data_IF_892243453167
#
_entry.id   IF_892243453167
#
_cell.length_a   1.000
_cell.length_b   1.000
_cell.length_c   1.000
_cell.angle_alpha   90.00
_cell.angle_beta   90.00
_cell.angle_gamma   90.00
#
_symmetry.space_group_name_H-M   'P 1'
#
loop_
_entity.id
_entity.type
_entity.pdbx_description
1 polymer ?
#
# COMPACT_ATOMS: atom_id res chain seq x y z
N UNK A 1 34.35 -21.70 10.39
CA UNK A 1 33.58 -21.06 11.70
C UNK A 1 34.49 -19.70 11.09
N UNK A 2 33.67 -18.31 10.81
CA UNK A 2 33.63 -17.23 10.76
C UNK A 2 34.90 -16.50 12.56
N UNK A 3 36.08 -16.18 12.24
CA UNK A 3 36.92 -15.53 13.24
C UNK A 3 36.62 -15.03 14.21
N UNK A 4 35.43 -14.36 14.40
CA UNK A 4 34.14 -13.48 15.40
C UNK A 4 32.69 -13.67 15.11
N UNK A 5 32.38 -14.74 15.61
CA UNK A 5 30.57 -14.39 15.68
C UNK A 5 30.71 -14.24 16.98
N UNK A 6 30.02 -12.94 17.39
CA UNK A 6 29.66 -12.59 18.50
C UNK A 6 28.40 -12.71 19.54
N UNK A 7 28.32 -13.04 20.79
CA UNK A 7 27.37 -14.19 20.97
C UNK A 7 26.37 -14.21 20.87
N UNK A 8 25.73 -15.74 20.55
CA UNK A 8 24.44 -15.66 19.97
C UNK A 8 23.32 -15.02 20.92
N UNK A 9 22.20 -14.32 19.96
CA UNK A 9 21.22 -14.11 20.61
C UNK A 9 19.99 -15.28 20.92
N UNK A 10 20.17 -15.80 20.57
CA UNK A 10 19.09 -17.27 20.51
C UNK A 10 19.57 -17.48 22.21
N UNK A 11 18.29 -18.00 22.42
CA UNK A 11 18.16 -18.53 24.14
C UNK A 11 18.19 -19.74 23.85
N UNK A 12 18.66 -20.53 23.34
CA UNK A 12 19.05 -22.04 23.10
C UNK A 12 19.59 -22.84 21.85
N UNK A 13 20.14 -23.47 21.64
CA UNK A 13 21.07 -23.85 20.82
C UNK A 13 20.15 -24.51 19.77
N UNK A 14 18.90 -24.88 19.91
CA UNK A 14 17.75 -25.58 19.31
C UNK A 14 17.52 -24.39 18.51
N UNK A 15 17.71 -23.11 18.66
CA UNK A 15 17.08 -21.94 17.72
C UNK A 15 18.09 -21.83 16.36
N UNK A 16 17.43 -21.85 14.90
CA UNK A 16 18.26 -21.80 13.59
C UNK A 16 18.27 -20.63 13.64
N UNK A 17 19.26 -20.30 13.23
CA UNK A 17 19.07 -18.48 12.30
C UNK A 17 18.97 -18.44 11.17
N UNK A 18 17.57 -17.37 10.64
CA UNK A 18 17.62 -17.34 9.58
C UNK A 18 18.45 -17.62 8.63
N UNK A 19 17.97 -18.12 6.92
CA UNK A 19 18.82 -18.40 6.19
C UNK A 19 18.12 -17.53 4.95
N UNK A 20 19.50 -17.03 4.00
CA UNK A 20 18.76 -16.58 2.98
C UNK A 20 18.67 -17.46 1.69
N UNK A 21 18.98 -18.19 1.69
CA UNK A 21 18.77 -19.82 0.88
C UNK A 21 18.19 -20.58 1.52
N UNK A 22 16.90 -20.75 1.66
CA UNK A 22 16.12 -22.24 3.04
C UNK A 22 16.10 -23.44 1.82
N UNK A 23 15.85 -23.77 1.94
CA UNK A 23 15.90 -25.49 1.61
C UNK A 23 14.59 -26.09 1.90
N UNK A 24 13.19 -25.33 1.79
CA UNK A 24 12.25 -26.60 1.82
C UNK A 24 11.95 -26.70 0.56
N UNK A 25 10.82 -27.41 0.53
CA UNK A 25 10.42 -28.32 -1.11
C UNK A 25 9.11 -27.06 -1.50
N UNK A 26 9.31 -26.70 -2.80
CA UNK A 26 8.17 -25.65 -3.43
C UNK A 26 7.20 -26.11 -3.37
N UNK A 27 6.37 -26.88 -2.76
CA UNK A 27 4.88 -27.69 -3.28
C UNK A 27 3.69 -27.13 -2.24
N UNK A 28 3.59 -26.54 -1.41
CA UNK A 28 2.87 -26.30 -0.25
C UNK A 28 2.91 -24.73 0.53
N UNK A 29 1.67 -24.04 0.32
CA UNK A 29 1.89 -22.60 0.80
C UNK A 29 2.71 -22.35 2.01
N UNK A 30 2.38 -23.57 3.35
CA UNK A 30 3.43 -23.43 4.81
C UNK A 30 4.82 -23.52 4.14
N UNK A 31 5.60 -24.31 3.33
CA UNK A 31 6.95 -24.21 2.43
C UNK A 31 7.17 -23.01 1.85
N UNK A 32 5.90 -21.99 0.94
CA UNK A 32 6.32 -21.05 0.94
C UNK A 32 6.21 -20.08 1.92
N UNK A 33 5.48 -20.02 3.05
CA UNK A 33 5.36 -19.19 4.63
C UNK A 33 6.92 -19.03 5.16
N UNK A 34 7.31 -20.47 5.31
CA UNK A 34 8.78 -20.65 5.12
C UNK A 34 9.50 -19.82 4.58
N UNK A 35 9.97 -20.51 3.56
CA UNK A 35 10.87 -19.82 2.53
C UNK A 35 10.68 -18.34 2.51
N UNK A 36 9.40 -17.81 2.65
CA UNK A 36 9.48 -16.28 2.34
C UNK A 36 10.23 -15.47 3.69
N UNK A 37 9.45 -15.98 5.08
CA UNK A 37 10.06 -15.78 6.85
C UNK A 37 11.37 -16.11 6.32
N UNK A 38 12.16 -16.98 5.56
CA UNK A 38 14.02 -17.08 6.19
C UNK A 38 14.29 -15.68 5.46
N UNK A 39 14.19 -15.86 4.05
CA UNK A 39 14.47 -15.18 3.02
C UNK A 39 14.39 -13.46 3.69
N UNK A 40 13.09 -13.10 4.27
CA UNK A 40 12.87 -11.62 4.78
C UNK A 40 13.87 -11.42 6.27
N UNK A 41 13.60 -12.35 7.00
CA UNK A 41 14.99 -12.37 8.53
C UNK A 41 15.94 -12.47 8.29
N UNK A 42 16.50 -13.30 6.90
CA UNK A 42 18.13 -12.98 6.83
C UNK A 42 18.29 -11.83 6.26
N UNK A 43 17.58 -11.46 5.44
CA UNK A 43 18.02 -10.03 4.63
C UNK A 43 17.93 -8.63 5.87
N UNK A 44 16.96 -9.06 6.63
CA UNK A 44 17.06 -7.94 7.74
C UNK A 44 18.22 -8.16 8.57
N UNK A 45 18.77 -9.43 9.23
CA UNK A 45 19.53 -9.21 10.00
C UNK A 45 20.99 -8.82 9.06
N UNK A 46 21.23 -9.20 8.25
CA UNK A 46 22.25 -8.70 6.96
C UNK A 46 22.33 -7.26 6.69
N UNK A 47 21.42 -6.40 6.60
CA UNK A 47 21.13 -5.44 5.71
C UNK A 47 20.08 -4.36 6.61
N UNK A 48 20.99 -4.27 8.36
CA UNK A 48 20.70 -3.60 9.22
C UNK A 48 19.39 -2.14 9.31
N UNK A 49 20.03 -1.24 8.27
CA UNK A 49 19.00 -0.08 7.17
C UNK A 49 17.92 -0.63 7.30
N UNK A 50 17.62 -1.95 6.43
CA UNK A 50 16.18 -2.43 6.42
C UNK A 50 15.69 -2.87 7.84
N UNK A 51 16.15 -3.65 8.45
CA UNK A 51 16.59 -4.41 9.92
C UNK A 51 15.96 -3.19 10.73
N UNK A 52 16.30 -2.27 11.17
CA UNK A 52 16.11 -1.50 11.45
C UNK A 52 14.62 -0.31 11.22
N UNK A 53 14.63 -0.18 10.16
CA UNK A 53 13.57 0.35 9.05
C UNK A 53 11.82 -0.22 9.42
N UNK A 54 12.14 -1.37 9.45
CA UNK A 54 10.92 -2.14 9.72
C UNK A 54 10.86 -2.16 11.76
N UNK A 55 11.64 -2.58 11.76
CA UNK A 55 11.54 -3.14 13.75
C UNK A 55 11.02 -1.67 14.70
N UNK A 56 11.58 -0.45 13.95
CA UNK A 56 11.41 0.54 14.52
C UNK A 56 9.88 1.31 14.91
N UNK A 57 8.95 1.15 14.38
CA UNK A 57 7.76 1.12 14.25
C UNK A 57 7.01 -0.02 15.56
N UNK A 58 7.51 -0.60 15.41
CA UNK A 58 7.18 -1.84 16.63
C UNK A 58 8.13 -1.30 18.22
N UNK A 59 8.74 -0.48 17.89
CA UNK A 59 9.64 -0.12 19.34
C UNK A 59 10.52 -0.76 19.56
N UNK A 60 11.19 -1.59 18.35
CA UNK A 60 13.03 -2.03 18.43
C UNK A 60 13.44 -0.94 18.75
N UNK A 61 15.14 -1.05 19.52
CA UNK A 61 16.02 -0.32 19.46
C UNK A 61 16.74 -0.50 18.57
N UNK A 62 17.95 0.71 18.11
CA UNK A 62 18.27 0.57 17.07
C UNK A 62 20.04 -0.02 17.72
N UNK A 63 20.19 -0.98 17.32
CA UNK A 63 20.79 -2.68 17.91
C UNK A 63 21.34 -3.59 16.96
N UNK A 64 22.18 -4.80 17.84
CA UNK A 64 22.62 -5.63 17.10
C UNK A 64 21.54 -6.59 17.05
N UNK A 65 21.15 -7.06 15.15
CA UNK A 65 19.80 -7.94 15.54
C UNK A 65 20.46 -9.28 15.07
N UNK A 66 19.51 -10.03 15.63
CA UNK A 66 19.74 -11.90 15.16
C UNK A 66 17.95 -11.89 14.58
N UNK A 67 18.23 -12.89 13.99
CA UNK A 67 16.66 -13.51 13.35
C UNK A 67 16.69 -15.24 13.46
N UNK A 68 15.43 -15.80 13.92
CA UNK A 68 15.75 -16.83 13.75
C UNK A 68 14.06 -17.52 13.37
N UNK A 69 14.31 -19.16 12.68
CA UNK A 69 13.53 -19.76 12.24
C UNK A 69 13.06 -21.21 13.11
N UNK A 70 12.28 -21.96 12.78
CA UNK A 70 12.01 -22.92 13.16
C UNK A 70 12.06 -23.33 14.94
N UNK A 71 11.55 -22.06 15.61
CA UNK A 71 11.60 -22.13 17.23
C UNK A 71 10.65 -22.53 17.76
N UNK A 72 10.88 -23.38 18.62
CA UNK A 72 9.65 -24.39 19.81
C UNK A 72 9.67 -23.31 20.66
N UNK A 73 8.54 -23.42 21.47
CA UNK A 73 8.05 -22.53 22.10
C UNK A 73 7.49 -23.29 23.22
N UNK A 74 7.10 -23.36 24.53
CA UNK A 74 6.30 -24.52 25.41
C UNK A 74 5.13 -23.54 25.66
N UNK A 75 4.07 -24.02 25.72
CA UNK A 75 2.53 -23.42 25.71
C UNK A 75 1.77 -24.91 25.78
N UNK A 76 1.75 -24.67 27.19
CA UNK A 76 0.24 -25.76 27.61
C UNK A 76 0.97 -27.40 27.53
N UNK A 77 -0.08 -27.97 26.98
CA UNK A 77 0.55 -29.63 26.67
C UNK A 77 1.51 -29.86 25.27
N UNK A 78 1.50 -28.80 24.23
CA UNK A 78 1.73 -28.92 23.21
C UNK A 78 2.67 -27.48 22.81
N UNK A 79 4.12 -27.96 22.63
CA UNK A 79 4.84 -26.79 21.84
C UNK A 79 4.22 -25.98 20.45
N UNK A 80 4.16 -24.37 20.76
CA UNK A 80 3.79 -23.52 19.64
C UNK A 80 5.29 -23.27 18.81
N UNK A 81 5.00 -23.23 17.33
CA UNK A 81 5.97 -22.76 16.77
C UNK A 81 5.55 -21.17 15.65
N UNK A 82 6.37 -20.10 16.31
CA UNK A 82 6.30 -19.15 15.16
C UNK A 82 6.97 -19.18 14.27
N UNK A 83 6.75 -18.93 13.08
CA UNK A 83 7.82 -19.19 11.94
C UNK A 83 8.98 -18.27 11.87
N UNK A 84 9.04 -17.15 12.73
CA UNK A 84 10.10 -16.62 13.26
C UNK A 84 10.37 -15.91 14.41
N UNK A 85 11.16 -15.36 14.72
CA UNK A 85 12.03 -14.72 15.90
C UNK A 85 12.28 -13.56 15.36
N UNK A 86 12.86 -12.41 16.40
CA UNK A 86 13.45 -11.32 16.09
C UNK A 86 13.78 -10.83 17.30
N UNK A 87 15.18 -10.99 17.18
CA UNK A 87 16.12 -10.39 18.91
C UNK A 87 16.96 -8.85 18.25
N UNK A 88 16.71 -8.06 18.90
CA UNK A 88 17.50 -6.53 18.51
C UNK A 88 18.11 -6.71 20.72
N UNK A 89 19.69 -6.74 20.34
CA UNK A 89 20.48 -6.64 21.41
C UNK A 89 21.44 -4.78 21.55
N UNK A 90 21.03 -4.08 22.69
CA UNK A 90 21.00 -2.85 22.44
C UNK A 90 21.47 -2.46 24.12
N UNK A 91 22.53 -1.95 24.45
CA UNK A 91 23.47 -1.57 25.54
C UNK A 91 22.79 -2.78 26.73
N UNK A 92 22.94 -3.97 26.71
CA UNK A 92 22.48 -5.27 27.70
C UNK A 92 21.16 -5.73 27.64
N UNK A 93 20.25 -5.08 27.16
CA UNK A 93 18.87 -5.40 26.91
C UNK A 93 18.59 -6.17 25.65
N UNK A 94 17.55 -6.82 25.73
CA UNK A 94 17.66 -7.68 23.85
C UNK A 94 16.05 -7.57 23.99
N UNK A 95 15.18 -6.31 23.20
CA UNK A 95 14.09 -6.66 22.48
C UNK A 95 13.64 -7.60 21.88
N UNK A 96 12.49 -8.28 22.13
CA UNK A 96 12.04 -10.08 21.32
C UNK A 96 10.42 -9.72 20.71
N UNK A 97 10.71 -10.00 19.59
CA UNK A 97 9.44 -10.45 18.83
C UNK A 97 9.13 -11.60 18.32
N UNK A 98 8.05 -12.22 18.53
CA UNK A 98 7.63 -13.25 17.71
C UNK A 98 6.93 -12.95 16.16
N UNK A 99 7.17 -13.60 14.93
CA UNK A 99 6.79 -13.16 13.77
C UNK A 99 5.76 -14.57 13.42
N UNK A 100 4.72 -14.07 12.59
CA UNK A 100 3.78 -15.25 12.32
C UNK A 100 3.52 -14.81 10.53
N UNK A 101 3.77 -15.78 9.82
CA UNK A 101 3.39 -14.87 8.20
C UNK A 101 2.80 -15.70 7.22
N UNK A 102 2.07 -15.06 6.77
CA UNK A 102 1.11 -15.59 5.65
C UNK A 102 1.79 -15.16 4.11
N UNK A 103 1.60 -16.20 3.20
CA UNK A 103 1.78 -15.92 1.70
C UNK A 103 0.26 -15.92 1.36
N UNK A 104 0.44 -15.71 -0.20
CA UNK A 104 -1.15 -15.71 -0.74
C UNK A 104 -2.41 -15.32 -0.23
N UNK A 105 -3.27 -15.89 -0.70
CA UNK A 105 -4.79 -15.35 0.40
C UNK A 105 -4.92 -16.32 1.59
N UNK A 106 -3.72 -16.97 2.34
CA UNK A 106 -4.35 -17.33 3.61
C UNK A 106 -4.26 -16.60 4.78
N UNK A 107 -5.21 -16.77 5.62
CA UNK A 107 -5.81 -15.88 6.39
C UNK A 107 -4.89 -16.35 7.62
N UNK A 108 -4.88 -15.06 8.44
CA UNK A 108 -4.30 -15.24 9.74
C UNK A 108 -5.34 -15.87 10.63
N UNK A 109 -4.70 -16.93 11.50
CA UNK A 109 -5.87 -17.77 12.60
C UNK A 109 -5.54 -16.59 13.64
N UNK A 110 -7.03 -16.24 14.40
CA UNK A 110 -6.88 -15.73 15.70
C UNK A 110 -6.56 -16.14 16.86
N UNK A 111 -6.64 -17.91 16.90
CA UNK A 111 -6.20 -18.58 17.84
C UNK A 111 -4.91 -18.91 17.95
N UNK A 112 -4.21 -18.82 16.53
CA UNK A 112 -2.66 -18.68 16.48
C UNK A 112 -2.02 -17.62 17.09
N UNK A 113 -2.52 -16.55 16.27
CA UNK A 113 -1.85 -15.02 17.38
C UNK A 113 -2.18 -15.36 18.50
N UNK A 114 -3.55 -15.54 19.11
CA UNK A 114 -3.36 -15.19 20.81
C UNK A 114 -2.45 -15.83 21.11
N UNK A 115 -1.79 -17.48 20.79
CA UNK A 115 -1.25 -18.52 21.19
C UNK A 115 -0.16 -17.46 21.20
N UNK A 116 0.47 -17.05 20.33
CA UNK A 116 2.09 -16.46 20.11
C UNK A 116 1.83 -14.65 21.53
N UNK A 117 0.80 -14.19 21.65
CA UNK A 117 0.41 -13.16 22.66
C UNK A 117 0.31 -13.31 23.37
N UNK A 118 0.16 -14.69 24.25
CA UNK A 118 0.16 -15.63 25.44
C UNK A 118 1.46 -15.98 25.82
N UNK A 119 2.33 -16.85 24.78
CA UNK A 119 3.70 -16.99 25.24
C UNK A 119 4.56 -15.32 24.97
N UNK A 120 4.49 -14.93 24.07
CA UNK A 120 5.07 -13.09 24.71
C UNK A 120 4.90 -12.71 25.70
N UNK A 121 3.50 -12.92 26.37
CA UNK A 121 4.03 -11.84 27.57
C UNK A 121 4.66 -13.16 29.16
N UNK A 122 3.92 -14.19 28.82
CA UNK A 122 4.87 -15.20 29.72
C UNK A 122 6.29 -15.17 29.51
N UNK A 123 6.55 -14.43 28.51
CA UNK A 123 7.81 -14.69 28.30
C UNK A 123 9.20 -13.60 28.42
N UNK A 124 8.08 -12.30 28.63
CA UNK A 124 7.82 -11.10 28.17
C UNK A 124 9.05 -10.49 27.41
N UNK A 125 8.42 -11.11 26.25
CA UNK A 125 8.92 -10.62 24.82
C UNK A 125 7.75 -9.43 24.72
N UNK A 126 8.21 -8.35 23.84
CA UNK A 126 7.96 -7.11 23.93
C UNK A 126 6.86 -6.96 22.82
N UNK A 127 6.86 -7.29 21.72
CA UNK A 127 5.88 -8.13 20.41
C UNK A 127 5.69 -9.15 19.66
N UNK A 128 4.56 -9.26 19.28
CA UNK A 128 4.08 -10.03 18.21
C UNK A 128 3.39 -9.50 16.81
N UNK A 129 4.11 -9.62 15.92
CA UNK A 129 4.23 -9.27 14.64
C UNK A 129 3.30 -10.16 13.68
N UNK A 130 2.23 -9.82 13.38
CA UNK A 130 1.67 -10.88 11.43
C UNK A 130 2.40 -10.10 10.46
N UNK A 131 2.78 -11.26 9.43
CA UNK A 131 3.25 -10.73 8.48
C UNK A 131 2.06 -11.18 7.44
N UNK A 132 1.51 -10.58 6.45
CA UNK A 132 0.58 -10.86 5.34
C UNK A 132 0.65 -10.18 4.26
N UNK A 133 -0.28 -10.56 3.03
CA UNK A 133 -0.54 -9.81 1.97
C UNK A 133 -1.06 -8.62 2.21
N UNK A 134 -2.60 -8.59 3.20
CA UNK A 134 -3.41 -7.69 3.81
C UNK A 134 -2.91 -6.10 3.95
N UNK A 135 -3.25 -5.05 4.11
CA UNK A 135 -2.36 -4.06 4.51
C UNK A 135 -3.31 -4.07 5.47
N UNK A 136 -3.14 -3.28 6.84
CA UNK A 136 -3.42 -2.60 7.99
C UNK A 136 -4.38 -1.55 7.58
N UNK A 137 -5.32 -1.13 8.22
CA UNK A 137 -6.38 -0.23 8.31
C UNK A 137 -6.75 0.03 9.46
N UNK A 138 -6.81 1.72 9.30
CA UNK A 138 -7.12 2.49 10.73
C UNK A 138 -8.53 1.66 11.25
N UNK A 139 -8.80 1.32 12.53
CA UNK A 139 -9.74 1.28 13.65
C UNK A 139 -10.89 -0.47 12.72
N UNK A 140 -9.77 -1.15 12.29
CA UNK A 140 -9.84 -2.55 11.80
C UNK A 140 -8.75 -3.61 12.12
N UNK A 141 -8.58 -4.26 13.66
CA UNK A 141 -7.59 -4.87 13.35
C UNK A 141 -7.90 -6.19 12.42
N UNK A 142 -6.32 -6.64 11.53
CA UNK A 142 -6.20 -7.77 11.14
C UNK A 142 -6.19 -9.07 11.29
N UNK A 143 -6.24 -8.94 12.70
CA UNK A 143 -6.96 -10.63 13.78
C UNK A 143 -7.13 -9.98 15.09
N UNK A 144 -8.53 -10.30 15.18
CA UNK A 144 -8.83 -10.34 16.91
C UNK A 144 -8.21 -11.20 17.94
N UNK A 145 -7.43 -10.37 18.79
CA UNK A 145 -7.36 -10.78 19.75
C UNK A 145 -7.88 -10.39 21.07
N UNK A 146 -8.25 -11.03 21.79
CA UNK A 146 -8.21 -10.28 23.38
C UNK A 146 -6.67 -10.57 24.66
N UNK A 147 -6.90 -9.26 24.30
CA UNK A 147 -5.63 -8.27 25.22
C UNK A 147 -5.95 -8.11 26.74
N UNK A 148 -5.63 -9.20 27.40
CA UNK A 148 -5.80 -8.56 28.98
C UNK A 148 -5.15 -7.73 29.36
N UNK A 149 -5.47 -6.73 29.55
CA UNK A 149 -5.21 -5.53 30.39
C UNK A 149 -4.31 -5.26 31.51
N UNK A 150 -4.59 -6.54 32.61
CA UNK A 150 -4.21 -6.85 33.71
C UNK A 150 -2.56 -7.25 33.83
N UNK A 151 -2.17 -7.82 32.79
CA UNK A 151 -0.99 -8.07 32.39
C UNK A 151 0.25 -7.42 32.74
N UNK A 152 1.02 -7.76 33.69
CA UNK A 152 1.92 -7.24 33.99
C UNK A 152 3.08 -6.39 32.55
N UNK A 153 3.31 -7.73 31.46
CA UNK A 153 3.92 -7.85 30.55
C UNK A 153 2.95 -6.89 29.63
N UNK A 154 3.40 -5.82 29.13
CA UNK A 154 2.46 -5.30 27.83
C UNK A 154 3.63 -5.86 26.34
N UNK A 155 2.41 -6.61 25.85
CA UNK A 155 2.89 -6.92 24.62
C UNK A 155 2.34 -6.57 23.36
N UNK A 156 2.79 -5.40 22.20
CA UNK A 156 2.18 -4.54 21.56
C UNK A 156 1.75 -6.55 19.95
N UNK A 157 1.05 -5.93 19.66
CA UNK A 157 0.24 -6.71 18.71
C UNK A 157 0.66 -5.74 17.35
N UNK A 158 1.29 -5.94 16.12
CA UNK A 158 1.32 -5.19 15.39
C UNK A 158 1.24 -5.80 14.06
N UNK A 159 0.68 -5.18 12.78
CA UNK A 159 0.80 -5.95 11.54
C UNK A 159 2.25 -5.39 10.74
N UNK A 160 2.43 -5.81 9.65
CA UNK A 160 3.16 -5.91 8.35
C UNK A 160 3.05 -6.08 7.39
N UNK A 161 3.08 -5.17 6.40
CA UNK A 161 1.87 -6.09 5.02
C UNK A 161 3.61 -6.05 3.97
N UNK A 162 3.69 -6.97 3.68
CA UNK A 162 4.34 -7.61 2.35
C UNK A 162 4.46 -6.34 1.20
N UNK A 163 3.64 -5.69 0.66
CA UNK A 163 3.70 -4.43 0.29
C UNK A 163 4.75 -3.43 0.86
N UNK A 164 4.46 -2.82 2.21
CA UNK A 164 4.98 -2.48 3.08
C UNK A 164 6.51 -3.15 3.36
N UNK A 165 7.03 -4.14 3.32
CA UNK A 165 8.41 -4.77 3.21
C UNK A 165 9.36 -4.01 2.00
N UNK A 166 8.17 -4.43 0.90
CA UNK A 166 8.56 -4.13 -0.35
C UNK A 166 8.91 -2.50 -0.82
N UNK A 167 8.05 -1.91 -0.30
CA UNK A 167 7.99 -0.22 -0.25
C UNK A 167 9.22 -0.11 0.52
N UNK A 168 9.48 -0.36 1.62
CA UNK A 168 10.45 0.14 2.47
C UNK A 168 12.12 -0.10 1.83
N UNK A 169 12.15 -1.33 1.46
CA UNK A 169 13.04 -1.90 0.80
C UNK A 169 13.64 -1.23 -0.56
N UNK A 170 12.47 -0.76 -1.28
CA UNK A 170 12.74 0.23 -2.71
C UNK A 170 13.16 1.35 -2.35
N UNK A 171 12.46 2.15 -1.39
CA UNK A 171 12.80 3.11 -0.74
C UNK A 171 14.33 3.54 -0.29
N UNK A 172 14.97 2.69 0.16
CA UNK A 172 16.41 2.23 0.66
C UNK A 172 17.16 2.21 -0.36
N UNK A 173 16.77 1.19 -1.64
CA UNK A 173 17.95 1.02 -2.77
C UNK A 173 17.71 2.25 -3.93
N UNK A 174 16.52 2.58 -4.25
CA UNK A 174 16.04 3.64 -4.87
C UNK A 174 16.64 5.11 -4.80
N UNK A 175 16.12 5.58 -3.58
CA UNK A 175 16.19 6.73 -2.87
C UNK A 175 16.78 7.59 -1.79
N UNK A 176 16.94 6.56 -1.05
CA UNK A 176 18.11 7.26 -0.02
C UNK A 176 19.64 6.42 0.05
N UNK A 177 19.56 5.32 -0.58
CA UNK A 177 20.70 4.64 -0.94
C UNK A 177 21.28 4.16 0.11
N UNK A 178 22.29 3.18 -0.20
CA UNK A 178 22.63 1.90 1.24
C UNK A 178 24.10 2.81 0.84
N UNK A 179 24.95 2.38 2.17
CA UNK A 179 25.95 2.57 2.10
C UNK A 179 27.44 1.39 1.47
N UNK A 180 26.58 0.23 2.01
CA UNK A 180 27.37 -0.68 1.94
C UNK A 180 26.97 -1.22 0.06
N UNK A 181 27.41 -1.72 -0.84
CA UNK A 181 27.20 -2.45 -2.39
C UNK A 181 26.17 -3.46 -1.85
N UNK A 182 27.06 -4.23 -1.10
CA UNK A 182 26.25 -5.78 -0.93
C UNK A 182 24.79 -5.62 -0.14
N UNK A 183 24.74 -4.52 0.77
CA UNK A 183 23.54 -4.56 1.09
C UNK A 183 22.27 -3.74 -0.18
N UNK A 184 22.80 -2.87 -0.82
CA UNK A 184 22.02 -2.61 -1.73
C UNK A 184 21.82 -3.92 -3.08
N UNK A 185 22.91 -4.33 -3.13
CA UNK A 185 22.43 -6.04 -3.77
C UNK A 185 21.65 -7.39 -3.45
N UNK A 186 21.70 -7.14 -2.29
CA UNK A 186 20.67 -8.05 -1.04
C UNK A 186 19.48 -7.44 -1.40
N UNK A 187 19.26 -5.91 -1.36
CA UNK A 187 17.92 -5.55 -1.73
C UNK A 187 17.24 -5.51 -3.00
N UNK A 188 18.16 -5.65 -3.75
CA UNK A 188 17.95 -5.66 -5.18
C UNK A 188 16.99 -6.73 -5.50
N UNK A 189 17.88 -8.11 -4.87
CA UNK A 189 17.72 -9.83 -4.89
C UNK A 189 16.28 -9.72 -3.79
N UNK A 190 15.35 -9.60 -2.76
CA UNK A 190 15.02 -9.21 -2.25
C UNK A 190 13.59 -8.68 -2.75
N UNK A 191 13.96 -7.63 -3.23
CA UNK A 191 12.87 -6.73 -4.33
C UNK A 191 12.79 -8.24 -5.40
N UNK A 192 13.23 -8.15 -6.20
CA UNK A 192 13.02 -9.36 -7.47
C UNK A 192 12.52 -10.76 -7.03
N UNK A 193 12.81 -11.27 -5.58
CA UNK A 193 12.14 -12.12 -4.99
C UNK A 193 10.42 -11.93 -4.60
N UNK A 194 10.34 -10.82 -3.76
CA UNK A 194 9.08 -10.54 -3.78
C UNK A 194 8.39 -10.37 -5.01
N UNK A 195 8.46 -9.62 -5.66
CA UNK A 195 7.65 -9.54 -7.10
C UNK A 195 7.47 -10.68 -7.81
N UNK A 196 8.17 -11.93 -7.45
CA UNK A 196 8.41 -12.79 -8.36
C UNK A 196 7.27 -13.71 -8.37
N UNK A 197 5.95 -14.03 -9.10
CA UNK A 197 4.84 -14.27 -8.88
C UNK A 197 4.65 -15.84 -7.85
N UNK A 198 5.78 -16.80 -8.31
CA UNK A 198 5.49 -17.85 -6.98
C UNK A 198 6.43 -17.62 -5.75
N UNK A 199 6.60 -16.37 -5.22
CA UNK A 199 6.63 -15.70 -3.66
C UNK A 199 5.32 -16.06 -3.31
N UNK A 200 4.22 -16.13 -3.56
CA UNK A 200 3.08 -15.62 -2.75
C UNK A 200 3.25 -14.70 -1.80
N UNK A 201 4.12 -12.94 -2.44
CA UNK A 201 4.29 -12.09 -1.02
C UNK A 201 3.66 -10.78 -2.88
N UNK A 202 2.69 -10.86 -3.22
CA UNK A 202 2.05 -9.85 -3.90
C UNK A 202 1.76 -8.63 -3.41
N UNK A 203 1.59 -8.50 -2.16
CA UNK A 203 0.51 -7.73 -1.70
C UNK A 203 -1.42 -8.29 -1.61
N UNK A 204 -1.95 -7.31 -1.60
CA UNK A 204 -3.62 -7.27 -1.73
C UNK A 204 -3.84 -7.72 -3.21
N UNK A 205 -4.66 -8.74 -3.20
CA UNK A 205 -4.85 -9.61 -4.38
C UNK A 205 -5.90 -10.30 -4.12
N UNK A 206 -7.24 -9.63 -3.64
CA UNK A 206 -8.53 -10.07 -3.34
C UNK A 206 -9.02 -9.38 -2.65
N UNK A 207 -10.52 -8.81 -3.37
CA UNK A 207 -11.55 -8.20 -2.95
C UNK A 207 -12.50 -9.22 -1.94
N UNK A 208 -12.14 -10.02 -1.18
CA UNK A 208 -12.91 -10.84 -0.50
C UNK A 208 -14.58 -11.18 -1.13
N UNK A 209 -15.21 -12.40 -0.37
CA UNK A 209 -15.98 -12.91 -0.99
C UNK A 209 -17.13 -12.04 -1.29
N UNK A 210 -17.26 -11.15 -0.91
CA UNK A 210 -18.64 -9.82 -0.94
C UNK A 210 -18.40 -9.39 -2.27
N UNK A 211 -17.58 -9.18 -2.71
CA UNK A 211 -17.24 -8.36 -4.45
C UNK A 211 -17.58 -8.94 -5.33
N UNK A 212 -17.61 -10.19 -6.03
CA UNK A 212 -18.53 -10.41 -7.00
C UNK A 212 -20.12 -10.40 -6.79
N UNK A 213 -20.57 -10.88 -5.61
CA UNK A 213 -22.26 -10.08 -5.10
C UNK A 213 -22.33 -8.63 -5.32
N UNK A 214 -21.53 -8.07 -4.65
CA UNK A 214 -21.80 -6.71 -4.81
C UNK A 214 -21.69 -6.11 -6.31
N UNK A 215 -20.52 -6.04 -6.50
CA UNK A 215 -20.71 -5.97 -8.09
C UNK A 215 -21.74 -6.42 -9.32
N UNK A 216 -21.66 -7.52 -8.75
CA UNK A 216 -23.26 -8.16 -9.67
C UNK A 216 -24.57 -7.15 -9.60
N UNK A 217 -24.80 -6.56 -8.11
CA UNK A 217 -25.57 -6.42 -6.90
C UNK A 217 -25.59 -5.11 -8.19
N UNK A 218 -24.57 -4.50 -8.53
CA UNK A 218 -24.90 -2.79 -8.68
C UNK A 218 -24.56 -2.78 -9.94
N UNK A 219 -24.69 -3.87 -11.19
CA UNK A 219 -24.84 -4.07 -12.43
C UNK A 219 -26.41 -4.72 -13.00
N UNK A 220 -26.84 -5.11 -11.78
CA UNK A 220 -28.02 -5.53 -12.08
C UNK A 220 -29.14 -4.64 -11.66
N UNK A 221 -28.49 -3.42 -11.15
CA UNK A 221 -29.70 -2.25 -9.95
C UNK A 221 -30.38 -2.84 -9.25
N UNK A 222 -29.84 -4.20 -8.59
CA UNK A 222 -30.22 -4.72 -7.37
C UNK A 222 -29.99 -4.58 -5.95
N UNK A 223 -29.04 -4.25 -6.16
CA UNK A 223 -28.07 -3.50 -4.68
C UNK A 223 -29.05 -2.39 -3.86
N UNK A 224 -29.19 -2.82 -2.48
CA UNK A 224 -30.26 -1.59 -1.41
C UNK A 224 -28.62 -1.15 -0.72
N UNK A 225 -30.04 0.30 -0.57
CA UNK A 225 -29.01 0.93 0.80
C UNK A 225 -28.84 0.39 1.83
N UNK A 226 -27.64 0.02 2.77
CA UNK A 226 -27.33 -0.70 3.95
C UNK A 226 -26.88 -1.88 3.58
N UNK A 227 -26.86 -2.66 2.40
CA UNK A 227 -26.16 -4.04 2.16
C UNK A 227 -24.91 -3.95 3.18
N UNK A 228 -24.87 -4.75 4.31
CA UNK A 228 -23.44 -4.83 4.71
C UNK A 228 -22.15 -5.69 4.14
N UNK A 229 -22.54 -6.51 2.76
CA UNK A 229 -21.65 -6.65 2.02
C UNK A 229 -20.75 -5.42 1.30
N UNK A 230 -21.65 -4.58 1.29
CA UNK A 230 -20.88 -3.05 0.84
C UNK A 230 -19.50 -2.66 1.36
N UNK A 231 -20.23 -2.82 2.82
CA UNK A 231 -18.97 -2.26 3.82
C UNK A 231 -17.80 -2.81 3.60
N UNK A 232 -17.82 -4.17 3.55
CA UNK A 232 -16.80 -5.21 3.13
C UNK A 232 -15.90 -4.98 2.30
N UNK A 233 -16.55 -4.56 0.85
CA UNK A 233 -16.07 -3.78 -0.60
C UNK A 233 -15.23 -2.60 -0.30
N UNK A 234 -16.32 -1.76 0.40
CA UNK A 234 -15.65 -0.54 0.95
C UNK A 234 -14.01 -0.78 1.55
N UNK A 235 -14.01 -1.82 2.53
CA UNK A 235 -12.61 -2.09 3.08
C UNK A 235 -12.01 -2.79 2.42
N UNK A 236 -12.17 -3.62 1.68
CA UNK A 236 -10.97 -3.87 0.41
C UNK A 236 -10.90 -3.38 -0.55
N UNK A 237 -11.22 -2.28 -1.00
CA UNK A 237 -11.24 -0.42 -1.82
C UNK A 237 -10.02 0.07 -0.97
N UNK A 238 -10.46 0.26 0.67
CA UNK A 238 -9.02 1.06 0.86
C UNK A 238 -7.78 0.51 1.14
N UNK A 239 -7.57 -0.96 1.60
CA UNK A 239 -6.73 -1.69 1.61
C UNK A 239 -6.30 -1.71 0.03
N UNK A 240 -6.68 -1.59 -1.04
CA UNK A 240 -6.56 -1.60 -2.34
C UNK A 240 -5.59 -0.36 -2.63
N UNK A 241 -6.32 0.63 -2.04
CA UNK A 241 -5.82 1.88 -2.34
C UNK A 241 -4.82 2.59 -1.44
N UNK A 242 -4.28 1.79 -0.23
CA UNK A 242 -3.58 1.51 0.73
C UNK A 242 -2.11 1.01 -0.04
N UNK A 243 -2.06 -0.24 -0.77
CA UNK A 243 -1.55 -0.51 -1.53
C UNK A 243 -1.09 0.27 -2.72
N UNK A 244 -2.14 1.18 -3.35
CA UNK A 244 -1.25 1.71 -4.28
C UNK A 244 -0.50 2.91 -4.10
N UNK A 245 -1.06 3.51 -2.79
CA UNK A 245 0.27 4.58 -2.30
C UNK A 245 1.36 3.98 -1.68
N UNK A 246 1.35 2.76 -1.09
CA UNK A 246 2.73 1.90 -1.39
C UNK A 246 3.89 1.76 -2.15
N UNK A 247 3.12 1.46 -3.41
CA UNK A 247 3.75 0.78 -4.91
C UNK A 247 4.07 2.67 -5.33
N UNK A 248 3.45 3.71 -5.12
CA UNK A 248 3.42 5.14 -5.78
C UNK A 248 4.44 5.39 -5.25
N UNK A 249 3.97 5.73 -3.99
CA UNK A 249 5.65 6.56 -3.28
C UNK A 249 7.11 5.82 -3.16
N UNK A 250 6.58 4.64 -3.34
CA UNK A 250 8.26 3.55 -3.59
C UNK A 250 8.72 3.47 -4.94
N UNK A 251 8.00 4.14 -6.15
CA UNK A 251 8.48 4.63 -7.37
C UNK A 251 8.71 6.49 -7.36
N UNK A 252 7.92 6.98 -6.53
CA UNK A 252 8.38 8.30 -6.48
C UNK A 252 9.90 8.85 -6.03
N UNK A 253 9.70 8.09 -4.48
CA UNK A 253 10.92 8.59 -3.79
C UNK A 253 9.93 9.01 -2.27
N UNK A 254 8.63 9.28 -2.62
CA UNK A 254 7.81 10.35 -2.22
C UNK A 254 6.81 9.57 -1.10
N UNK A 255 6.33 10.20 0.02
CA UNK A 255 5.33 9.35 0.76
C UNK A 255 3.76 10.14 0.22
N UNK A 256 3.10 8.87 -0.45
CA UNK A 256 2.18 8.71 -1.07
C UNK A 256 0.74 8.50 0.08
N UNK A 257 -0.22 8.72 0.13
CA UNK A 257 -1.10 8.74 1.12
C UNK A 257 -2.77 9.05 0.98
N UNK A 258 -3.63 8.00 0.91
CA UNK A 258 -5.08 8.24 1.06
C UNK A 258 -5.36 9.76 1.44
N UNK A 259 -5.89 10.37 0.57
CA UNK A 259 -6.90 11.86 1.06
C UNK A 259 -7.98 11.46 2.28
N UNK A 260 -8.07 11.87 3.21
CA UNK A 260 -9.44 11.88 4.52
C UNK A 260 -9.55 13.19 4.67
N UNK A 261 -10.74 13.80 4.24
CA UNK A 261 -11.51 14.98 4.38
C UNK A 261 -11.89 15.19 5.23
N UNK A 262 -12.63 14.35 6.11
CA UNK A 262 -12.90 13.63 7.31
C UNK A 262 -12.44 14.60 8.85
N UNK A 263 -12.95 14.92 9.54
CA UNK A 263 -12.61 15.61 10.96
C UNK A 263 -11.50 14.65 11.41
N UNK A 264 -10.50 14.99 12.32
CA UNK A 264 -9.53 14.13 12.80
C UNK A 264 -10.39 13.58 13.88
N UNK A 265 -10.07 12.30 13.94
CA UNK A 265 -10.63 11.25 15.67
C UNK A 265 -12.09 11.22 14.94
N UNK A 266 -12.57 11.00 13.48
CA UNK A 266 -14.00 10.16 13.36
C UNK A 266 -13.76 8.71 13.17
N UNK A 267 -14.36 8.20 13.49
CA UNK A 267 -14.79 6.88 13.42
C UNK A 267 -14.76 6.04 11.82
N UNK A 268 -13.27 5.34 11.75
CA UNK A 268 -13.03 4.72 10.79
C UNK A 268 -14.08 3.64 9.93
N UNK A 269 -15.04 3.25 11.14
CA UNK A 269 -16.52 2.17 10.92
C UNK A 269 -17.30 3.16 9.97
N UNK A 270 -18.22 4.15 11.00
CA UNK A 270 -19.31 5.37 10.27
C UNK A 270 -18.38 5.48 8.86
N UNK A 271 -16.96 5.91 8.71
CA UNK A 271 -16.40 6.26 7.21
C UNK A 271 -17.16 5.51 6.50
N UNK A 272 -16.64 4.04 6.49
CA UNK A 272 -16.99 3.07 5.46
C UNK A 272 -18.70 2.64 5.29
N UNK A 273 -19.05 2.56 6.24
CA UNK A 273 -20.89 3.03 6.06
C UNK A 273 -21.13 3.85 5.36
N UNK A 274 -20.52 4.91 5.95
CA UNK A 274 -21.00 5.98 4.27
C UNK A 274 -20.55 6.04 3.28
N UNK A 275 -19.29 5.47 3.14
CA UNK A 275 -18.78 5.25 1.38
C UNK A 275 -19.61 4.04 1.01
N UNK A 276 -19.82 3.03 1.67
CA UNK A 276 -20.97 2.02 1.27
C UNK A 276 -22.13 2.51 0.82
N UNK A 277 -23.02 3.40 1.36
CA UNK A 277 -24.20 3.85 0.65
C UNK A 277 -23.99 4.53 -0.23
N UNK A 278 -22.77 5.19 -0.57
CA UNK A 278 -22.36 5.80 -1.32
C UNK A 278 -22.40 4.88 -3.15
N UNK A 279 -21.72 3.77 -2.54
CA UNK A 279 -21.48 2.77 -3.41
C UNK A 279 -22.77 1.79 -4.21
N UNK A 280 -23.79 1.89 -2.94
CA UNK A 280 -24.86 1.55 -3.24
C UNK A 280 -26.13 2.46 -4.14
N UNK A 281 -25.28 3.57 -4.18
CA UNK A 281 -26.74 4.51 -4.51
C UNK A 281 -25.98 4.82 -6.43
N UNK A 282 -24.37 5.21 -6.33
CA UNK A 282 -24.01 5.49 -7.25
C UNK A 282 -23.32 4.33 -8.28
N UNK A 283 -22.90 3.47 -7.72
CA UNK A 283 -22.28 2.52 -8.12
C UNK A 283 -20.85 2.54 -8.37
N UNK A 284 -20.45 3.42 -7.51
CA UNK A 284 -18.67 3.91 -7.52
C UNK A 284 -18.05 3.44 -6.05
N UNK A 285 -16.64 3.25 -5.98
CA UNK A 285 -16.00 3.12 -5.58
C UNK A 285 -14.49 4.49 -6.09
N UNK A 286 -14.73 4.73 -4.65
CA UNK A 286 -13.92 6.47 -4.77
C UNK A 286 -12.76 6.80 -3.72
N UNK A 287 -11.43 7.00 -4.55
CA UNK A 287 -10.76 7.29 -3.37
C UNK A 287 -9.75 8.73 -4.02
N UNK A 288 -8.95 9.41 -3.34
CA UNK A 288 -8.25 10.60 -3.35
C UNK A 288 -6.73 9.98 -2.76
N UNK A 289 -5.44 10.44 -3.65
CA UNK A 289 -4.30 10.17 -3.00
C UNK A 289 -3.60 11.11 -3.24
N UNK A 290 -2.72 11.76 -2.08
CA UNK A 290 -1.80 12.97 -1.92
C UNK A 290 -0.12 12.50 -1.91
N UNK A 291 0.73 13.11 -2.66
CA UNK A 291 1.92 12.70 -2.79
C UNK A 291 2.77 13.76 -2.16
N UNK A 292 2.97 13.40 -1.30
CA UNK A 292 4.21 14.75 -0.44
C UNK A 292 4.96 15.29 -1.39
N UNK A 293 5.26 16.51 -1.62
CA UNK A 293 5.95 17.51 -2.17
C UNK A 293 5.16 18.00 -3.84
N UNK A 294 4.08 17.11 -4.12
CA UNK A 294 2.97 17.76 -4.93
C UNK A 294 1.70 18.36 -4.23
N UNK A 295 1.56 19.38 -5.41
CA UNK A 295 -0.01 20.05 -4.55
C UNK A 295 -1.55 19.30 -5.56
N UNK A 296 -0.96 18.55 -5.94
CA UNK A 296 -1.96 17.61 -6.82
C UNK A 296 -2.48 16.55 -6.33
N UNK A 297 -3.95 16.13 -6.58
CA UNK A 297 -4.71 15.30 -5.49
C UNK A 297 -4.67 14.42 -6.66
N UNK A 298 -4.88 13.32 -6.69
CA UNK A 298 -5.20 12.06 -7.74
C UNK A 298 -6.38 11.45 -7.35
N UNK A 299 -7.61 11.88 -7.73
CA UNK A 299 -8.63 11.09 -7.59
C UNK A 299 -8.75 9.72 -8.44
N UNK A 300 -8.83 8.93 -7.52
CA UNK A 300 -9.46 6.99 -8.43
C UNK A 300 -10.58 7.22 -7.99
N UNK A 301 -11.50 6.58 -9.17
CA UNK A 301 -12.80 5.99 -8.88
C UNK A 301 -13.37 4.95 -10.30
N UNK A 302 -13.60 3.62 -9.76
CA UNK A 302 -14.40 2.78 -10.51
C UNK A 302 -15.64 2.90 -10.31
N UNK A 303 -15.92 2.86 -11.77
CA UNK A 303 -17.43 2.54 -12.14
C UNK A 303 -17.71 1.45 -12.20
N UNK A 304 -18.51 0.57 -11.22
CA UNK A 304 -19.11 -0.86 -11.40
C UNK A 304 -20.21 -0.78 -12.44
N UNK A 305 -20.75 0.19 -12.74
CA UNK A 305 -22.25 -0.04 -13.51
C UNK A 305 -21.55 0.20 -15.27
N UNK A 306 -20.20 0.36 -15.35
CA UNK A 306 -19.79 1.15 -16.90
C UNK A 306 -18.51 0.11 -16.90
N UNK A 307 -18.30 -0.50 -15.85
CA UNK A 307 -16.93 -1.45 -16.17
C UNK A 307 -15.78 -0.63 -16.32
N UNK A 308 -15.92 1.28 -16.09
CA UNK A 308 -14.75 1.95 -16.36
C UNK A 308 -13.84 2.25 -14.78
N UNK A 309 -12.36 2.33 -15.03
CA UNK A 309 -11.63 3.22 -14.13
C UNK A 309 -10.96 4.47 -14.66
N UNK A 310 -11.61 5.48 -13.96
CA UNK A 310 -11.27 7.16 -13.99
C UNK A 310 -10.30 7.28 -13.13
N UNK A 311 -9.27 7.87 -13.59
CA UNK A 311 -8.01 8.22 -12.54
C UNK A 311 -7.96 10.20 -13.15
N UNK A 312 -8.08 10.91 -11.83
CA UNK A 312 -8.35 12.25 -12.31
C UNK A 312 -7.27 13.41 -11.62
N UNK A 313 -7.10 14.42 -11.92
CA UNK A 313 -6.50 15.85 -11.10
C UNK A 313 -6.94 16.76 -11.53
N UNK A 314 -7.25 17.75 -10.85
CA UNK A 314 -7.16 18.96 -11.12
C UNK A 314 -5.79 20.19 -10.70
N UNK A 315 -5.64 20.66 -11.94
CA UNK A 315 -4.80 21.81 -11.82
C UNK A 315 -5.68 23.20 -12.13
N UNK A 316 -4.33 24.21 -11.21
CA UNK A 316 -5.13 25.65 -11.23
C UNK A 316 -4.11 26.27 -12.17
N UNK A 317 -5.30 27.16 -13.01
CA UNK A 317 -4.99 28.02 -13.92
C UNK A 317 -3.84 28.94 -13.65
N UNK A 318 -2.77 29.44 -13.99
CA UNK A 318 -2.15 30.91 -13.46
C UNK A 318 -2.26 32.12 -13.64
N UNK A 319 -2.55 32.27 -12.33
CA UNK A 319 -3.22 34.42 -12.04
C UNK A 319 -2.79 34.75 -13.30
N UNK A 320 -3.91 35.96 -14.02
CA UNK A 320 -3.69 37.10 -14.90
C UNK A 320 -3.45 36.40 -16.19
N UNK A 321 -3.09 35.13 -16.45
CA UNK A 321 -2.91 34.72 -17.78
C UNK A 321 -3.88 34.76 -18.58
N UNK A 322 -3.61 34.63 -19.84
CA UNK A 322 -4.79 35.10 -21.02
C UNK A 322 -4.77 33.91 -21.50
N UNK A 323 -6.55 33.58 -21.67
CA UNK A 323 -6.75 31.80 -21.17
C UNK A 323 -6.39 31.14 -22.63
N UNK A 324 -6.18 31.70 -23.64
CA UNK A 324 -5.72 30.95 -25.08
C UNK A 324 -4.27 30.32 -24.95
N UNK A 325 -3.46 31.91 -23.84
CA UNK A 325 -2.37 31.30 -23.88
C UNK A 325 -2.11 30.15 -22.83
N UNK A 326 -2.78 29.71 -22.10
CA UNK A 326 -2.91 29.10 -20.63
C UNK A 326 -2.89 27.93 -21.37
N UNK A 327 -4.51 27.71 -21.96
CA UNK A 327 -4.72 26.57 -23.10
C UNK A 327 -3.53 25.77 -23.74
N UNK A 328 -3.17 27.14 -24.27
CA UNK A 328 -1.91 26.44 -25.24
C UNK A 328 -0.34 26.28 -25.03
N UNK A 329 -0.15 26.34 -23.55
CA UNK A 329 0.86 26.16 -22.28
C UNK A 329 0.80 24.74 -21.79
N UNK A 330 -0.71 24.38 -21.40
CA UNK A 330 -0.99 23.18 -20.79
C UNK A 330 -0.85 22.35 -22.24
N UNK A 331 -1.69 22.43 -23.10
CA UNK A 331 -1.03 21.66 -24.45
C UNK A 331 0.26 20.89 -24.42
N UNK A 332 0.81 22.24 -24.75
CA UNK A 332 2.21 22.01 -24.95
C UNK A 332 3.11 21.23 -23.80
N UNK A 333 2.48 21.59 -22.45
CA UNK A 333 3.47 20.12 -21.09
C UNK A 333 2.92 18.78 -21.78
N UNK A 334 1.46 18.75 -21.89
CA UNK A 334 1.24 17.88 -22.36
C UNK A 334 1.63 16.86 -24.00
N UNK A 335 2.27 17.27 -24.34
CA UNK A 335 2.99 16.81 -25.64
C UNK A 335 3.03 15.32 -25.71
N UNK A 336 4.14 14.95 -24.40
CA UNK A 336 3.55 13.70 -24.34
C UNK A 336 2.98 12.36 -23.84
N UNK A 337 1.61 13.43 -23.58
CA UNK A 337 1.05 12.68 -22.68
C UNK A 337 -0.20 11.84 -23.60
N UNK A 338 -0.76 10.91 -23.00
CA UNK A 338 -1.65 10.12 -23.91
C UNK A 338 -3.06 10.47 -24.67
N UNK A 339 -3.04 10.49 -26.13
CA UNK A 339 -3.76 11.07 -26.71
C UNK A 339 -5.42 11.02 -26.47
N UNK A 340 -5.76 9.73 -25.52
CA UNK A 340 -6.81 9.57 -24.91
C UNK A 340 -7.29 10.02 -23.77
N UNK A 341 -6.05 11.09 -22.93
CA UNK A 341 -6.45 12.02 -22.32
C UNK A 341 -7.38 13.10 -22.92
N UNK A 342 -8.58 13.35 -21.34
CA UNK A 342 -9.69 13.87 -21.43
C UNK A 342 -9.26 15.37 -20.72
N UNK A 343 -9.33 16.50 -21.51
CA UNK A 343 -8.96 17.72 -20.71
C UNK A 343 -10.42 18.83 -20.37
N UNK A 344 -10.52 19.18 -19.14
CA UNK A 344 -12.10 19.91 -19.13
C UNK A 344 -11.46 21.07 -18.52
N UNK A 345 -11.73 22.33 -18.94
CA UNK A 345 -11.94 23.59 -18.39
C UNK A 345 -12.51 23.82 -17.19
N UNK A 346 -12.01 24.38 -16.25
CA UNK A 346 -13.26 24.83 -15.06
C UNK A 346 -13.37 26.03 -14.81
N UNK A 347 -14.43 26.67 -14.52
CA UNK A 347 -14.91 27.83 -14.91
C UNK A 347 -15.03 28.24 -13.14
N UNK A 348 -15.67 29.24 -12.96
CA UNK A 348 -16.37 29.81 -11.47
C UNK A 348 -17.69 28.89 -11.09
N UNK A 349 -18.05 27.84 -10.66
CA UNK A 349 -18.94 27.49 -10.20
C UNK A 349 -19.47 26.10 -11.23
N UNK A 350 -18.80 26.03 -12.51
CA UNK A 350 -19.38 25.23 -12.90
C UNK A 350 -18.10 24.57 -13.97
N UNK A 351 -18.35 23.60 -15.26
CA UNK A 351 -17.35 22.62 -15.95
C UNK A 351 -17.56 24.05 -17.38
N UNK A 352 -16.14 23.91 -18.11
CA UNK A 352 -16.58 24.43 -19.40
C UNK A 352 -16.24 23.43 -20.36
N UNK A 353 -15.64 23.92 -21.28
CA UNK A 353 -15.76 22.81 -22.37
C UNK A 353 -14.70 21.89 -22.32
N UNK A 354 -14.80 20.50 -22.72
CA UNK A 354 -13.48 19.24 -22.73
C UNK A 354 -13.33 18.87 -24.06
N UNK A 355 -12.38 18.11 -24.45
CA UNK A 355 -11.64 17.18 -25.26
C UNK A 355 -10.69 16.70 -24.65
N UNK A 356 -10.43 15.54 -25.76
CA UNK A 356 -9.34 14.94 -25.89
C UNK A 356 -7.91 15.38 -25.94
N UNK A 357 -6.98 15.16 -26.09
CA UNK A 357 -5.79 15.93 -26.46
C UNK A 357 -5.27 15.38 -28.03
N UNK A 358 -5.54 14.59 -28.69
CA UNK A 358 -5.89 13.87 -29.99
C UNK A 358 -6.64 15.27 -30.33
N UNK A 359 -7.72 15.86 -30.14
CA UNK A 359 -7.92 16.70 -30.59
C UNK A 359 -7.60 18.49 -30.17
N UNK A 360 -7.23 18.55 -29.30
CA UNK A 360 -6.56 19.55 -28.35
C UNK A 360 -5.41 20.22 -29.09
N UNK A 361 -4.40 19.22 -29.39
CA UNK A 361 -2.82 19.22 -29.66
C UNK A 361 -3.11 19.72 -31.31
N UNK A 362 -3.57 19.98 -32.31
CA UNK A 362 -4.21 20.61 -33.45
C UNK A 362 -5.13 22.36 -33.01
N UNK A 363 -6.00 22.39 -32.48
CA UNK A 363 -6.57 23.22 -32.16
C UNK A 363 -6.82 23.25 -30.46
N UNK A 364 -6.29 23.91 -29.41
CA UNK A 364 -6.43 24.31 -28.52
C UNK A 364 -7.28 24.88 -28.16
N UNK A 365 -7.73 26.01 -29.08
CA UNK A 365 -9.11 26.98 -28.80
C UNK A 365 -10.69 26.17 -28.38
N UNK A 366 -10.74 24.52 -29.03
CA UNK A 366 -12.05 24.24 -28.52
C UNK A 366 -11.82 23.78 -26.70
N UNK A 367 -10.84 24.44 -25.68
CA UNK A 367 -11.26 24.51 -24.11
C UNK A 367 -11.96 25.89 -23.91
N UNK A 368 -11.39 26.87 -24.59
CA UNK A 368 -12.40 28.03 -24.26
C UNK A 368 -13.30 28.21 -23.94
N UNK A 369 -14.27 28.36 -22.70
CA UNK A 369 -15.68 28.90 -22.64
C UNK A 369 -16.42 30.06 -23.67
N UNK A 370 -17.23 29.60 -24.42
CA UNK A 370 -17.91 30.53 -25.70
C UNK A 370 -18.33 31.62 -25.05
N UNK A 371 -18.92 31.60 -23.66
CA UNK A 371 -19.23 32.77 -22.72
C UNK A 371 -18.10 33.69 -22.63
N UNK A 372 -16.49 33.03 -22.64
CA UNK A 372 -15.75 34.12 -22.38
C UNK A 372 -15.33 34.12 -21.02
N UNK A 373 -16.10 33.16 -20.11
CA UNK A 373 -16.15 32.81 -18.58
C UNK A 373 -14.75 32.22 -17.94
N UNK A 374 -14.25 33.42 -17.35
CA UNK A 374 -12.48 32.80 -16.73
C UNK A 374 -12.38 31.54 -16.08
N UNK A 375 -11.07 30.45 -17.00
CA UNK A 375 -10.64 29.82 -16.64
C UNK A 375 -9.95 29.56 -15.22
N UNK A 376 -10.81 28.69 -14.16
CA UNK A 376 -9.78 28.65 -12.94
C UNK A 376 -9.22 27.17 -12.96
N UNK A 377 -8.98 26.64 -13.33
CA UNK A 377 -8.14 25.59 -13.65
C UNK A 377 -8.56 24.35 -14.74
N UNK A 378 -7.87 23.34 -14.87
CA UNK A 378 -8.30 22.08 -15.53
C UNK A 378 -8.41 21.25 -14.84
N UNK A 379 -9.49 20.22 -15.36
CA UNK A 379 -9.27 18.30 -15.14
C UNK A 379 -9.07 17.61 -16.17
N UNK A 380 -7.71 16.87 -16.00
CA UNK A 380 -7.13 15.84 -16.45
C UNK A 380 -8.17 14.67 -16.22
N UNK A 381 -8.41 13.91 -17.38
CA UNK A 381 -8.71 12.38 -16.59
C UNK A 381 -8.51 11.58 -17.77
N UNK A 382 -7.44 9.86 -17.26
CA UNK A 382 -7.93 9.47 -17.66
C UNK A 382 -8.52 7.90 -17.93
N UNK A 383 -9.19 7.05 -18.75
CA UNK A 383 -10.44 6.25 -18.54
C UNK A 383 -10.11 4.92 -19.08
N UNK A 384 -9.71 3.82 -18.18
CA UNK A 384 -8.92 2.42 -18.54
C UNK A 384 -10.44 1.51 -18.41
N UNK A 385 -10.47 0.74 -18.95
CA UNK A 385 -11.47 -0.41 -19.25
C UNK A 385 -11.11 -0.98 -17.76
N UNK A 386 -11.90 -1.59 -16.57
CA UNK A 386 -11.68 -2.21 -15.43
C UNK A 386 -12.03 -3.78 -15.69
N UNK A 387 -10.77 -4.42 -14.92
CA UNK A 387 -10.77 -5.99 -15.32
C UNK A 387 -11.69 -6.34 -14.65
N UNK A 388 -11.83 -7.74 -15.21
CA UNK A 388 -13.40 -8.21 -14.66
C UNK A 388 -12.58 -9.64 -14.11
N UNK A 389 -11.14 -10.23 -14.29
CA UNK A 389 -10.81 -10.84 -13.84
C UNK A 389 -10.61 -11.28 -12.51
N UNK A 390 -10.39 -12.84 -11.64
CA UNK A 390 -10.25 -12.42 -10.32
C UNK A 390 -8.70 -12.94 -10.19
N UNK A 391 -8.09 -12.00 -8.90
CA UNK A 391 -6.78 -12.40 -8.51
C UNK A 391 -5.81 -11.31 -8.66
N UNK A 392 -4.42 -12.16 -9.14
CA UNK A 392 -3.35 -11.50 -9.44
C UNK A 392 -3.19 -11.73 -11.20
N UNK A 393 -4.25 -12.20 -11.94
CA UNK A 393 -4.33 -12.01 -13.48
C UNK A 393 -4.07 -10.62 -14.15
N UNK A 394 -3.21 -10.98 -15.49
CA UNK A 394 -3.42 -9.51 -15.77
C UNK A 394 -4.64 -8.18 -15.95
N UNK A 395 -5.99 -9.66 -16.18
CA UNK A 395 -6.85 -9.04 -16.62
C UNK A 395 -7.75 -8.66 -15.09
N UNK A 396 -7.04 -8.32 -14.02
CA UNK A 396 -7.50 -8.72 -12.96
C UNK A 396 -8.19 -7.04 -12.02
N UNK A 397 -9.31 -6.71 -11.76
CA UNK A 397 -9.72 -5.88 -10.80
C UNK A 397 -8.37 -4.79 -9.98
N UNK A 398 -8.34 -5.51 -9.58
CA UNK A 398 -6.70 -5.00 -8.62
C UNK A 398 -5.32 -4.35 -9.26
N UNK A 399 -4.97 -4.79 -10.70
CA UNK A 399 -3.88 -4.51 -11.36
C UNK A 399 -4.17 -3.60 -12.39
N UNK A 400 -5.81 -3.67 -13.14
CA UNK A 400 -6.18 -2.69 -14.12
C UNK A 400 -6.25 -1.39 -12.81
N UNK A 401 -6.43 -1.61 -11.18
CA UNK A 401 -6.52 -0.07 -10.90
C UNK A 401 -5.23 0.61 -10.84
N UNK A 402 -4.11 -0.30 -10.21
CA UNK A 402 -2.75 0.27 -9.99
C UNK A 402 -1.88 0.51 -11.40
N UNK A 403 -2.38 -0.53 -13.00
CA UNK A 403 -1.57 0.42 -13.60
C UNK A 403 -2.92 1.17 -14.15
N UNK A 404 -3.86 1.80 -13.85
CA UNK A 404 -4.49 3.46 -13.89
C UNK A 404 -3.98 4.44 -13.60
N UNK A 405 -3.37 4.42 -12.56
CA UNK A 405 -3.15 5.35 -11.21
C UNK A 405 -1.08 5.70 -11.91
N UNK A 406 -0.97 4.54 -12.29
CA UNK A 406 0.79 4.45 -12.38
C UNK A 406 0.82 4.87 -13.91
N UNK A 407 -0.20 4.91 -15.01
CA UNK A 407 -0.26 5.23 -16.53
C UNK A 407 -0.48 6.81 -16.65
N UNK A 408 -1.63 7.01 -15.24
CA UNK A 408 -1.83 8.57 -15.19
C UNK A 408 -0.49 9.42 -14.62
N UNK A 409 -0.14 9.01 -13.46
CA UNK A 409 0.96 9.44 -12.60
C UNK A 409 2.07 9.95 -13.68
N UNK A 410 2.68 8.78 -14.02
CA UNK A 410 4.04 9.01 -15.38
C UNK A 410 3.95 9.53 -16.36
N UNK A 411 2.36 9.62 -17.36
CA UNK A 411 1.99 9.93 -18.44
C UNK A 411 1.51 11.50 -18.39
N UNK A 412 1.04 11.68 -17.22
CA UNK A 412 0.05 13.02 -16.68
C UNK A 412 0.74 13.76 -16.18
N UNK A 413 0.86 13.74 -14.84
CA UNK A 413 1.18 14.35 -14.04
C UNK A 413 2.63 14.45 -13.73
N UNK A 414 3.29 13.68 -14.20
CA UNK A 414 4.76 13.58 -14.01
C UNK A 414 5.47 14.70 -15.23
N UNK A 415 4.65 15.42 -16.42
CA UNK A 415 4.63 16.59 -17.24
C UNK A 415 4.19 17.81 -16.80
N UNK A 416 3.83 17.76 -15.38
CA UNK A 416 3.00 18.99 -15.24
C UNK A 416 3.65 19.89 -14.23
N UNK A 417 4.92 19.38 -14.01
CA UNK A 417 6.15 19.96 -13.06
C UNK A 417 6.19 21.67 -13.20
N UNK A 418 5.96 22.36 -12.89
CA UNK A 418 6.08 23.96 -12.78
C UNK A 418 4.53 24.21 -13.21
N UNK A 419 3.57 24.11 -13.94
CA UNK A 419 2.09 24.72 -14.52
C UNK A 419 1.67 25.53 -14.29
N UNK A 420 1.54 25.11 -12.14
CA UNK A 420 0.98 25.66 -11.42
C UNK A 420 1.90 26.81 -10.82
N UNK A 421 1.75 28.22 -11.31
CA UNK A 421 2.51 29.48 -10.34
C UNK A 421 3.15 29.26 -9.49
N UNK A 422 4.12 29.52 -9.14
CA UNK A 422 4.60 29.64 -7.58
C UNK A 422 3.49 30.21 -6.76
N UNK A 423 2.78 29.19 -5.93
CA UNK A 423 2.24 30.33 -5.31
C UNK A 423 3.57 30.73 -4.24
N UNK A 424 3.70 31.85 -3.87
CA UNK A 424 4.63 31.92 -2.84
C UNK A 424 4.78 31.67 -1.93
N UNK A 425 6.30 31.50 -1.36
CA UNK A 425 6.69 31.24 0.04
C UNK A 425 5.87 32.14 0.88
N UNK A 426 5.01 32.44 1.18
CA UNK A 426 4.54 33.54 1.96
C UNK A 426 4.05 33.28 3.47
N UNK A 427 5.14 33.35 4.58
CA UNK A 427 4.93 33.21 6.34
C UNK A 427 5.97 32.10 6.49
#
# INVERSE_FOLDING_TARGET
>A
MPRAAGKSLAENDTWRQACLFPAPTLKSDREREVRATSILLSVMAQVPELGRRLTAGFGAPAGRMQTFTEVSLPHGDAPRRPDGVIRVERAGRIWTALLETKTNGNPLKPEQVQEYMDIAARRGYEAVITLSNDVALDGVPIVDVRIDGRRKHKVGLWHLSWAEVAHQAQMLLLHEGVGNPAHAWLLQELLAYLRHEQSGCHGFHNMGPAWVPVRKGVEDETISAGDERAVGVVESWERLIRQVCLRLGGELGQKALPVQRARRGSDPHARRVAAAERLCREGRLFAELRIDGTNSVVAVTADLRTGRIRTSAEVAAPEGAYPLATVKRLVRMLADAPADLHVESIVEGDNGPRGTLERLRPEPGGLLPANGAPITGFRLSLIKGMGSGRGSAETGFIRSVDAAVGRFHSGVLAHLAGFEGRSGRRG
#
